data_IF_432472975698
#
_entry.id   IF_432472975698
#
_cell.length_a   1.000
_cell.length_b   1.000
_cell.length_c   1.000
_cell.angle_alpha   90.00
_cell.angle_beta   90.00
_cell.angle_gamma   90.00
#
_symmetry.space_group_name_H-M   'P 1'
#
loop_
_entity.id
_entity.type
_entity.pdbx_description
1 polymer ?
#
# COMPACT_ATOMS: atom_id res chain seq x y z
N UNK A 1 -7.74 11.85 -11.48
CA UNK A 1 -8.04 10.64 -10.87
C UNK A 1 -6.34 10.76 -10.05
N UNK A 2 -6.74 10.33 -8.97
CA UNK A 2 -5.66 10.50 -7.77
C UNK A 2 -5.28 8.83 -7.21
N UNK A 3 -4.16 8.32 -6.62
CA UNK A 3 -4.15 7.16 -5.96
C UNK A 3 -3.57 7.40 -4.12
N UNK A 4 -4.64 6.44 -3.62
CA UNK A 4 -4.20 6.81 -2.12
C UNK A 4 -3.27 5.53 -1.75
N UNK A 5 -2.25 5.69 -1.34
CA UNK A 5 -1.74 4.03 -0.51
C UNK A 5 -1.16 4.35 0.82
N UNK A 6 -1.71 3.28 1.57
CA UNK A 6 -2.04 2.99 3.43
C UNK A 6 -0.91 2.14 3.18
N UNK A 7 0.08 2.03 3.68
CA UNK A 7 0.98 1.23 4.70
C UNK A 7 0.52 1.05 5.83
N UNK A 8 -0.49 -0.17 6.09
CA UNK A 8 -0.58 -0.76 7.50
C UNK A 8 -0.08 -1.38 7.61
N UNK A 9 -0.15 -1.96 9.16
CA UNK A 9 0.37 -3.17 9.69
C UNK A 9 0.21 -4.25 9.53
N UNK A 10 -1.07 -4.58 9.17
CA UNK A 10 -1.00 -5.64 8.43
C UNK A 10 -1.52 -6.28 7.21
N UNK A 11 -1.57 -4.69 6.19
CA UNK A 11 -1.48 -4.99 4.85
C UNK A 11 -1.74 -3.54 4.23
N UNK A 12 -1.28 -3.70 2.99
CA UNK A 12 -1.39 -2.20 2.32
C UNK A 12 -2.27 -2.31 1.77
N UNK A 13 -2.89 -1.06 1.47
CA UNK A 13 -4.30 -0.70 0.83
C UNK A 13 -4.39 0.30 -0.04
N UNK A 14 -4.80 0.16 -1.23
CA UNK A 14 -5.10 1.13 -2.17
C UNK A 14 -6.12 1.84 -2.36
N UNK A 15 -6.36 3.00 -3.01
CA UNK A 15 -7.79 3.55 -3.24
C UNK A 15 -7.24 4.65 -4.31
N UNK A 16 -8.32 4.14 -5.87
CA UNK A 16 -8.51 4.67 -6.86
C UNK A 16 -9.43 5.45 -6.60
N UNK A 17 -9.19 7.19 -6.90
CA UNK A 17 -10.04 8.68 -6.61
C UNK A 17 -10.12 9.32 -7.63
N UNK A 18 -11.48 9.29 -7.94
CA UNK A 18 -11.93 10.45 -9.25
C UNK A 18 -11.49 12.27 -8.49
N UNK A 19 -12.05 12.86 -9.39
CA UNK A 19 -11.54 14.10 -9.29
C UNK A 19 -12.14 15.24 -8.17
N UNK A 20 -13.35 14.55 -7.90
CA UNK A 20 -14.52 14.76 -6.15
C UNK A 20 -14.29 14.17 -5.42
N UNK A 21 -13.43 13.15 -5.45
CA UNK A 21 -12.72 12.17 -4.40
C UNK A 21 -13.86 10.93 -4.24
N UNK A 22 -14.33 10.72 -5.13
CA UNK A 22 -15.27 9.76 -5.04
C UNK A 22 -14.80 8.09 -5.41
N UNK A 23 -14.72 7.29 -4.76
CA UNK A 23 -13.81 6.17 -4.82
C UNK A 23 -14.27 5.26 -6.21
N UNK A 24 -13.05 5.12 -7.09
CA UNK A 24 -13.28 4.65 -8.37
C UNK A 24 -13.16 2.99 -8.03
N UNK A 25 -12.22 2.63 -7.31
CA UNK A 25 -11.65 1.36 -6.66
C UNK A 25 -10.89 1.14 -5.73
N UNK A 26 -10.57 -0.19 -5.33
CA UNK A 26 -9.53 -0.31 -4.49
C UNK A 26 -8.82 -1.72 -4.33
N UNK A 27 -7.65 -1.89 -3.73
CA UNK A 27 -7.11 -3.04 -3.86
C UNK A 27 -6.01 -3.15 -2.39
N UNK A 28 -5.62 -4.23 -2.03
CA UNK A 28 -5.31 -4.33 -1.26
C UNK A 28 -4.22 -6.07 -1.10
N UNK A 29 -2.93 -5.94 -0.21
CA UNK A 29 -2.25 -7.08 0.20
C UNK A 29 -1.65 -7.31 1.63
N UNK A 30 -2.29 -8.33 1.57
CA UNK A 30 -1.82 -8.63 3.22
C UNK A 30 -0.28 -8.46 3.51
N UNK A 31 -0.15 -7.80 4.75
CA UNK A 31 1.50 -7.95 5.84
C UNK A 31 1.28 -9.02 6.55
N UNK A 32 2.67 -9.81 6.51
CA UNK A 32 2.54 -10.68 7.78
C UNK A 32 3.66 -9.96 8.64
N UNK A 33 3.38 -10.73 9.70
CA UNK A 33 4.18 -9.84 11.21
C UNK A 33 5.37 -11.08 11.66
N UNK A 34 6.54 -10.53 12.12
CA UNK A 34 7.53 -11.67 12.43
C UNK A 34 7.55 -11.01 14.38
N UNK A 35 7.07 -12.35 15.06
CA UNK A 35 7.85 -12.04 16.43
C UNK A 35 8.39 -12.76 17.11
N UNK A 36 9.79 -12.76 16.57
CA UNK A 36 10.67 -13.69 16.81
C UNK A 36 11.01 -14.06 18.55
N UNK A 37 10.82 -12.82 19.26
CA UNK A 37 10.91 -13.28 21.11
C UNK A 37 9.50 -12.00 21.43
N UNK A 38 8.92 -12.15 23.16
CA UNK A 38 8.18 -11.47 23.46
C UNK A 38 8.38 -9.94 23.58
N UNK A 39 6.99 -9.57 22.91
CA UNK A 39 7.13 -7.91 22.70
C UNK A 39 7.53 -7.77 21.62
N UNK A 40 8.53 -8.57 20.93
CA UNK A 40 8.93 -7.97 19.61
C UNK A 40 8.01 -8.17 18.34
N UNK A 41 7.73 -7.45 17.58
CA UNK A 41 6.97 -7.14 16.46
C UNK A 41 7.34 -6.60 15.44
N UNK A 42 8.28 -7.29 14.12
CA UNK A 42 9.08 -6.77 13.08
C UNK A 42 8.57 -6.74 11.60
N UNK A 43 8.50 -6.79 10.95
CA UNK A 43 8.53 -6.65 9.28
C UNK A 43 9.33 -6.33 8.03
N UNK A 44 9.42 -7.71 7.52
CA UNK A 44 10.59 -7.01 6.29
C UNK A 44 10.07 -5.91 5.36
N UNK A 45 11.20 -5.05 5.32
CA UNK A 45 10.25 -3.79 4.21
C UNK A 45 10.47 -4.57 3.08
N UNK A 46 10.98 -5.56 2.39
CA UNK A 46 10.72 -6.23 1.56
C UNK A 46 9.06 -6.35 0.83
N UNK A 47 8.74 -7.03 2.06
CA UNK A 47 7.59 -7.57 1.61
C UNK A 47 6.45 -6.37 1.45
N UNK A 48 6.57 -4.70 2.27
CA UNK A 48 5.67 -3.66 2.08
C UNK A 48 6.12 -3.47 0.47
N UNK A 49 7.05 -3.56 -0.14
CA UNK A 49 7.73 -3.28 -1.84
C UNK A 49 6.61 -4.36 -2.19
N UNK A 50 7.30 -5.45 -2.05
CA UNK A 50 5.65 -6.48 -2.77
C UNK A 50 4.52 -6.42 -2.44
N UNK A 51 3.68 -6.14 -1.92
CA UNK A 51 2.37 -5.98 -1.00
C UNK A 51 1.86 -5.02 -2.07
N UNK A 52 2.72 -3.62 -1.81
CA UNK A 52 2.57 -2.52 -2.65
C UNK A 52 2.16 -2.97 -3.93
N UNK A 53 3.17 -3.52 -4.95
CA UNK A 53 3.31 -3.89 -5.76
C UNK A 53 2.38 -4.79 -6.65
N UNK A 54 1.87 -5.41 -5.82
CA UNK A 54 0.77 -6.71 -5.96
C UNK A 54 -0.85 -5.71 -6.11
N UNK A 55 -0.73 -4.92 -5.10
CA UNK A 55 -1.92 -4.40 -5.21
C UNK A 55 -1.84 -3.04 -5.84
N UNK A 56 -0.73 -2.82 -6.80
CA UNK A 56 -1.06 -1.94 -7.78
C UNK A 56 -1.16 -2.64 -8.92
N UNK A 57 -0.76 -3.79 -9.26
CA UNK A 57 -0.64 -4.70 -10.48
C UNK A 57 -2.42 -4.88 -10.41
N UNK A 58 -3.16 -5.18 -9.30
CA UNK A 58 -4.60 -5.35 -9.08
C UNK A 58 -5.11 -4.07 -9.72
N UNK A 59 -5.58 -3.08 -9.39
CA UNK A 59 -5.57 -1.90 -9.57
C UNK A 59 -5.73 -1.50 -10.81
N UNK A 60 -4.37 -1.82 -11.73
CA UNK A 60 -4.01 -1.58 -12.84
C UNK A 60 -4.95 -2.47 -13.96
N UNK A 61 -5.33 -3.58 -13.22
CA UNK A 61 -5.71 -4.33 -14.26
C UNK A 61 -7.31 -4.55 -13.93
N UNK A 62 -8.03 -4.08 -13.04
CA UNK A 62 -9.22 -3.91 -12.72
C UNK A 62 -9.66 -2.74 -13.26
N UNK A 63 -8.69 -1.66 -13.27
CA UNK A 63 -9.48 -0.02 -13.50
C UNK A 63 -8.70 0.31 -14.86
N UNK A 64 -8.07 -0.15 -15.68
CA UNK A 64 -6.89 -0.11 -16.57
C UNK A 64 -6.82 1.54 -16.95
N UNK A 65 -7.88 2.34 -17.30
CA UNK A 65 -8.37 3.58 -17.93
C UNK A 65 -7.85 4.05 -16.90
N UNK A 66 -8.41 4.18 -15.83
CA UNK A 66 -8.27 5.19 -14.43
C UNK A 66 -7.35 5.31 -13.90
N UNK A 67 -6.44 4.23 -14.08
CA UNK A 67 -4.81 3.89 -13.09
C UNK A 67 -4.78 4.72 -14.33
N UNK A 68 -4.39 4.60 -15.70
CA UNK A 68 -3.80 5.11 -16.60
C UNK A 68 -3.51 7.13 -16.44
N UNK A 69 -5.01 7.21 -15.96
CA UNK A 69 -4.99 8.85 -16.01
C UNK A 69 -4.59 9.44 -14.54
N UNK A 70 -3.99 8.24 -13.50
CA UNK A 70 -3.28 8.98 -12.41
C UNK A 70 -2.60 10.08 -11.96
N UNK A 71 -2.79 11.15 -11.71
CA UNK A 71 -1.94 12.55 -11.67
C UNK A 71 -1.05 12.46 -10.46
N UNK A 72 -1.56 11.69 -9.63
CA UNK A 72 -1.37 12.09 -8.14
C UNK A 72 -1.44 11.23 -7.23
N UNK A 73 -0.30 10.91 -6.56
CA UNK A 73 -0.44 9.88 -5.49
C UNK A 73 -0.48 10.91 -4.22
N UNK A 74 -1.02 10.10 -2.93
CA UNK A 74 -0.95 10.32 -1.49
C UNK A 74 -0.45 8.94 -0.67
N UNK A 75 0.46 9.23 -0.05
CA UNK A 75 0.84 8.35 0.73
C UNK A 75 0.06 8.67 2.43
N UNK A 76 0.17 7.37 3.03
CA UNK A 76 -0.40 6.79 4.23
C UNK A 76 0.85 6.15 4.94
N UNK A 77 1.23 6.22 6.23
CA UNK A 77 1.81 5.03 6.34
C UNK A 77 1.68 4.27 7.96
N UNK A 78 1.78 3.40 8.92
CA UNK A 78 1.97 3.30 10.16
C UNK A 78 3.09 4.11 10.99
N UNK A 79 2.20 4.63 11.97
CA UNK A 79 3.30 5.30 12.83
C UNK A 79 4.00 4.95 13.81
N UNK A 80 5.59 5.66 14.08
CA UNK A 80 6.30 4.68 14.71
C UNK A 80 7.21 3.60 14.67
N UNK A 81 7.46 3.15 13.64
CA UNK A 81 8.18 1.83 12.89
C UNK A 81 9.51 2.86 12.86
N UNK A 82 10.45 1.82 13.28
CA UNK A 82 11.84 2.07 12.97
C UNK A 82 12.37 1.18 12.21
N UNK A 83 12.59 2.29 10.61
CA UNK A 83 13.39 1.06 9.69
C UNK A 83 14.45 1.53 9.50
N UNK A 84 15.17 0.80 8.87
CA UNK A 84 16.55 0.63 8.74
C UNK A 84 16.66 0.06 7.22
N UNK A 85 17.07 0.77 6.33
CA UNK A 85 17.40 0.51 5.05
C UNK A 85 18.81 -0.12 4.78
N UNK A 86 19.09 -1.29 4.46
CA UNK A 86 20.06 -1.90 3.75
C UNK A 86 19.93 -1.96 2.10
N UNK A 87 20.42 -0.85 1.31
CA UNK A 87 20.65 -1.32 -0.07
C UNK A 87 21.46 -2.08 -0.74
#
# INVERSE_FOLDING_TARGET
>A
MFLGIDLGTSEVKLMLLDDRGGIVGTAGSALTLSAPEPLWSEQNPSDWWRATGTAVAQLRTTHPTEFAAVRGIGLSGQPRTGATARW
#
